data_IF_075029861338
#
_entry.id   IF_075029861338
#
_cell.length_a   1.000
_cell.length_b   1.000
_cell.length_c   1.000
_cell.angle_alpha   90.00
_cell.angle_beta   90.00
_cell.angle_gamma   90.00
#
_symmetry.space_group_name_H-M   'P 1'
#
loop_
_entity.id
_entity.type
_entity.pdbx_description
1 polymer ?
#
# COMPACT_ATOMS: atom_id res chain seq x y z
N UNK A 1 -20.30 1.48 -5.00
CA UNK A 1 -19.17 1.30 -3.84
C UNK A 1 -20.62 1.95 -2.56
N UNK A 2 -20.79 1.33 -1.75
CA UNK A 2 -21.08 1.94 -0.61
C UNK A 2 -19.55 2.04 0.18
N UNK A 3 -19.95 3.43 0.33
CA UNK A 3 -18.54 4.25 1.32
C UNK A 3 -18.16 2.70 2.79
N UNK A 4 -17.47 2.36 2.69
CA UNK A 4 -16.82 2.10 4.45
C UNK A 4 -16.93 2.35 5.28
N UNK A 5 -17.72 2.09 6.22
CA UNK A 5 -18.54 2.93 7.70
C UNK A 5 -17.56 2.11 8.54
N UNK A 6 -16.12 3.44 9.27
CA UNK A 6 -15.25 2.84 9.81
C UNK A 6 -16.26 3.24 11.37
N UNK A 7 -15.27 2.88 12.27
CA UNK A 7 -15.74 3.01 14.20
C UNK A 7 -14.80 4.45 14.22
N UNK A 8 -13.48 4.08 13.52
CA UNK A 8 -12.68 5.21 14.05
C UNK A 8 -12.34 5.46 15.89
N UNK A 9 -11.89 3.73 16.42
CA UNK A 9 -11.83 3.77 17.65
C UNK A 9 -10.87 3.83 18.64
N UNK A 10 -9.49 3.54 17.40
CA UNK A 10 -8.46 4.15 17.73
C UNK A 10 -7.46 5.04 17.83
N UNK A 11 -7.25 5.94 19.43
CA UNK A 11 -7.04 6.94 19.66
C UNK A 11 -5.34 6.87 19.90
N UNK A 12 -4.90 7.47 19.43
CA UNK A 12 -3.23 7.76 19.74
C UNK A 12 -2.81 8.37 20.40
N UNK A 13 -1.92 8.12 21.10
CA UNK A 13 -1.63 8.98 22.46
C UNK A 13 -0.22 9.78 22.04
N UNK A 14 0.43 9.00 20.96
CA UNK A 14 1.83 9.72 20.85
C UNK A 14 1.95 10.30 19.16
N UNK A 15 3.01 10.73 18.79
CA UNK A 15 3.12 10.48 17.24
C UNK A 15 3.92 9.28 16.43
N UNK A 16 3.58 8.46 16.01
CA UNK A 16 3.73 7.39 15.31
C UNK A 16 5.31 8.16 14.40
N UNK A 17 5.71 8.96 14.43
CA UNK A 17 6.90 9.32 13.55
C UNK A 17 7.74 9.83 14.87
N UNK A 18 7.24 10.51 16.04
CA UNK A 18 8.86 11.04 17.00
C UNK A 18 8.20 10.61 18.03
N UNK A 19 7.12 10.37 18.34
CA UNK A 19 7.18 9.68 19.93
C UNK A 19 6.54 11.19 20.73
N UNK A 20 6.28 12.36 20.50
CA UNK A 20 5.92 13.32 20.95
C UNK A 20 4.25 13.26 21.47
N UNK A 21 4.16 13.48 22.31
CA UNK A 21 2.53 13.81 23.02
C UNK A 21 1.64 14.64 22.70
N UNK A 22 2.26 15.87 22.30
CA UNK A 22 2.25 17.33 22.23
C UNK A 22 1.08 16.93 20.99
N UNK A 23 0.15 16.85 20.84
CA UNK A 23 -0.94 16.52 19.16
C UNK A 23 -2.32 17.45 20.09
N UNK A 24 -2.56 18.32 18.62
CA UNK A 24 -3.52 18.79 18.03
C UNK A 24 -4.58 18.76 17.28
N UNK A 25 -5.90 19.38 17.49
CA UNK A 25 -6.65 19.13 16.15
C UNK A 25 -6.34 20.03 14.98
N UNK A 26 -5.96 19.40 13.93
CA UNK A 26 -5.68 19.96 12.30
C UNK A 26 -6.64 19.92 11.49
N UNK A 27 -7.50 18.83 11.90
CA UNK A 27 -8.84 19.06 11.05
C UNK A 27 -10.17 18.10 12.14
N UNK A 28 -10.49 18.85 12.63
CA UNK A 28 -12.42 17.56 13.28
C UNK A 28 -12.65 17.20 12.13
N UNK A 29 -13.63 17.33 11.14
CA UNK A 29 -14.29 16.72 10.24
C UNK A 29 -13.41 15.00 9.48
N UNK A 30 -12.17 15.49 9.49
CA UNK A 30 -11.51 14.06 8.92
C UNK A 30 -11.01 13.51 10.08
N UNK A 31 -10.80 13.74 11.19
CA UNK A 31 -10.32 13.05 12.61
C UNK A 31 -8.78 13.63 12.13
N UNK A 32 -8.36 14.85 11.94
CA UNK A 32 -6.71 14.87 11.59
C UNK A 32 -6.36 15.80 13.16
N UNK A 33 -5.23 15.33 13.18
CA UNK A 33 -4.36 15.74 14.41
C UNK A 33 -2.75 16.16 13.63
N UNK A 34 -2.35 17.13 14.29
CA UNK A 34 -0.46 17.01 14.09
C UNK A 34 0.33 17.17 15.40
N UNK A 35 1.09 16.77 15.07
CA UNK A 35 2.10 16.44 16.29
C UNK A 35 3.10 17.76 16.21
N UNK A 36 2.44 18.52 17.25
CA UNK A 36 3.42 19.84 17.55
C UNK A 36 5.14 19.94 17.43
N UNK A 37 5.43 18.61 18.02
CA UNK A 37 6.97 18.56 17.73
C UNK A 37 7.46 18.63 16.94
N UNK A 38 7.07 17.60 15.70
CA UNK A 38 7.83 17.31 14.47
C UNK A 38 6.66 17.65 13.34
N UNK A 39 5.26 18.33 13.61
CA UNK A 39 4.19 18.74 12.15
C UNK A 39 4.12 17.64 11.57
N UNK A 40 4.29 15.97 11.82
CA UNK A 40 3.49 15.56 11.25
C UNK A 40 2.19 15.04 11.44
N UNK A 41 1.34 14.56 10.56
CA UNK A 41 -0.48 15.00 10.87
C UNK A 41 -0.74 13.32 10.32
N UNK A 42 -1.60 12.86 11.56
CA UNK A 42 -2.05 11.76 11.20
C UNK A 42 -3.43 11.76 11.57
N UNK A 43 -4.69 10.61 11.11
CA UNK A 43 -6.01 10.49 11.52
C UNK A 43 -5.70 10.11 12.98
N UNK A 44 -6.35 10.64 13.51
CA UNK A 44 -6.54 10.17 15.05
C UNK A 44 -8.22 10.72 15.69
N UNK A 45 -8.84 9.78 16.10
CA UNK A 45 -9.19 8.49 16.42
C UNK A 45 -8.84 8.10 14.58
N UNK A 46 -7.86 6.81 14.36
CA UNK A 46 -7.90 5.91 13.41
C UNK A 46 -9.06 4.77 13.37
N UNK A 47 -9.36 4.06 12.12
CA UNK A 47 -9.68 2.37 12.20
C UNK A 47 -8.86 1.69 12.21
N UNK A 48 -9.50 0.76 13.11
CA UNK A 48 -8.50 -0.54 13.78
C UNK A 48 -7.78 -0.99 12.12
N UNK A 49 -6.97 -1.45 12.35
CA UNK A 49 -6.04 -2.03 11.32
C UNK A 49 -6.87 -3.50 10.49
N UNK A 50 -8.35 -4.37 11.42
CA UNK A 50 -8.51 -5.23 11.13
C UNK A 50 -10.01 -4.36 10.27
N UNK A 51 -10.55 -3.55 10.45
CA UNK A 51 -11.51 -2.66 9.89
C UNK A 51 -10.62 -2.14 8.50
N UNK A 52 -9.77 -1.53 8.50
CA UNK A 52 -8.83 -1.32 7.38
C UNK A 52 -8.68 -2.44 6.27
N UNK A 53 -8.13 -3.21 6.61
CA UNK A 53 -7.76 -4.48 5.99
C UNK A 53 -8.79 -5.34 5.15
N UNK A 54 -10.25 -5.23 5.67
CA UNK A 54 -11.39 -5.43 5.85
C UNK A 54 -11.74 -5.07 4.51
N UNK A 55 -11.73 -3.59 4.67
CA UNK A 55 -12.37 -2.83 3.57
C UNK A 55 -11.12 -3.06 2.43
N UNK A 56 -10.00 -2.95 2.55
CA UNK A 56 -9.27 -3.44 1.37
C UNK A 56 -9.63 -4.38 0.41
N UNK A 57 -10.32 -5.54 0.97
CA UNK A 57 -10.39 -6.87 1.32
C UNK A 57 -11.68 -7.37 0.37
N UNK A 58 -12.69 -5.96 0.43
CA UNK A 58 -14.05 -6.26 -0.37
C UNK A 58 -13.88 -6.58 -1.81
N UNK A 59 -14.64 -7.46 -2.54
CA UNK A 59 -14.76 -7.61 -3.75
C UNK A 59 -14.67 -6.31 -4.87
N UNK A 60 -15.07 -5.44 -4.46
CA UNK A 60 -15.52 -4.54 -5.47
C UNK A 60 -14.49 -2.96 -5.19
N UNK A 61 -13.31 -3.24 -4.22
CA UNK A 61 -13.20 -2.18 -3.91
C UNK A 61 -11.67 -1.99 -5.13
N UNK A 62 -11.68 -2.50 -6.09
CA UNK A 62 -10.46 -2.56 -6.81
C UNK A 62 -11.02 -2.06 -8.20
N UNK A 63 -12.40 -2.35 -8.29
CA UNK A 63 -13.12 -2.29 -9.59
C UNK A 63 -13.04 -0.54 -10.49
N UNK A 64 -13.08 0.49 -9.58
CA UNK A 64 -12.93 1.47 -10.31
C UNK A 64 -11.36 1.97 -10.88
N UNK A 65 -10.60 0.80 -9.84
CA UNK A 65 -9.46 0.78 -10.12
C UNK A 65 -9.39 0.28 -11.56
N UNK A 66 -9.41 -0.81 -11.77
CA UNK A 66 -10.06 -1.86 -12.94
C UNK A 66 -10.59 -0.62 -14.26
N UNK A 67 -11.52 -0.59 -13.77
CA UNK A 67 -12.00 0.08 -15.03
C UNK A 67 -11.59 1.52 -15.42
N UNK A 68 -10.23 1.74 -15.08
CA UNK A 68 -9.36 3.16 -15.67
C UNK A 68 -7.67 2.52 -15.92
N UNK A 69 -7.82 1.25 -16.02
CA UNK A 69 -6.86 0.50 -16.80
C UNK A 69 -5.38 1.12 -17.60
N UNK A 70 -6.32 1.93 -18.56
CA UNK A 70 -5.23 3.06 -19.49
C UNK A 70 -4.83 4.11 -18.57
N UNK A 71 -5.23 4.97 -17.48
CA UNK A 71 -4.85 5.80 -16.68
C UNK A 71 -3.84 5.37 -15.84
N UNK A 72 -4.06 4.29 -15.04
CA UNK A 72 -3.35 3.61 -14.29
C UNK A 72 -1.79 3.01 -14.66
N UNK A 73 -2.04 2.77 -16.03
CA UNK A 73 -0.97 2.15 -16.77
C UNK A 73 0.01 3.05 -16.92
N UNK A 74 -0.53 4.12 -17.43
CA UNK A 74 0.37 5.49 -17.67
C UNK A 74 0.89 5.94 -16.51
N UNK A 75 -0.31 6.07 -15.31
CA UNK A 75 1.03 6.41 -13.94
C UNK A 75 2.05 5.38 -13.63
N UNK A 76 1.56 3.78 -13.58
CA UNK A 76 2.90 3.43 -13.37
C UNK A 76 3.93 3.30 -14.21
N UNK A 77 3.43 3.54 -15.33
CA UNK A 77 4.87 3.74 -16.38
C UNK A 77 5.10 5.61 -16.08
N UNK A 78 5.08 6.21 -15.77
CA UNK A 78 5.92 7.19 -14.85
C UNK A 78 6.62 7.09 -13.85
N UNK A 79 5.55 6.13 -12.88
CA UNK A 79 6.63 6.02 -11.53
C UNK A 79 7.67 4.68 -11.99
N UNK A 80 7.58 3.81 -12.44
CA UNK A 80 8.73 3.22 -13.05
C UNK A 80 9.92 4.00 -13.21
N UNK A 81 10.20 4.91 -14.66
CA UNK A 81 11.04 5.48 -14.85
C UNK A 81 11.99 6.12 -13.74
N UNK A 82 11.11 6.65 -12.38
CA UNK A 82 11.97 6.87 -11.34
C UNK A 82 12.44 6.31 -10.36
N UNK A 83 12.74 4.91 -11.19
CA UNK A 83 13.63 3.73 -10.22
C UNK A 83 13.93 3.14 -11.30
N UNK A 84 14.21 3.62 -12.88
CA UNK A 84 14.80 2.50 -13.93
C UNK A 84 15.91 2.17 -13.57
N UNK A 85 16.76 3.19 -12.68
CA UNK A 85 18.24 3.12 -12.30
C UNK A 85 18.61 1.82 -11.71
N UNK A 86 17.70 1.20 -11.02
CA UNK A 86 18.00 -0.07 -10.58
C UNK A 86 18.18 -1.23 -11.08
N UNK A 87 18.30 -0.93 -12.66
CA UNK A 87 18.55 -1.92 -14.20
C UNK A 87 17.22 -3.09 -14.36
N UNK A 88 18.10 -4.05 -15.61
CA UNK A 88 17.19 -5.18 -15.76
C UNK A 88 17.78 -6.43 -14.86
N UNK A 89 16.84 -7.56 -14.89
CA UNK A 89 17.17 -8.11 -13.94
C UNK A 89 17.43 -8.14 -12.30
N UNK A 90 16.62 -6.89 -11.95
CA UNK A 90 16.62 -6.43 -10.97
C UNK A 90 15.92 -7.19 -9.80
N UNK A 91 16.25 -7.33 -8.45
CA UNK A 91 15.08 -8.42 -7.51
C UNK A 91 14.36 -7.24 -7.05
N UNK A 92 12.88 -7.01 -6.86
CA UNK A 92 12.57 -5.96 -6.55
C UNK A 92 11.28 -6.36 -5.42
N UNK A 93 10.96 -6.02 -4.37
CA UNK A 93 10.58 -5.73 -3.58
C UNK A 93 9.36 -4.62 -3.18
N UNK A 94 7.88 -4.97 -3.82
CA UNK A 94 6.62 -4.52 -3.17
C UNK A 94 5.94 -4.30 -2.35
N UNK A 95 6.23 -3.38 -1.39
CA UNK A 95 5.06 -3.78 -0.14
C UNK A 95 3.41 -2.83 -0.13
N UNK A 96 2.32 -3.85 0.03
CA UNK A 96 1.32 -3.22 -0.30
C UNK A 96 1.17 -3.21 -2.02
N UNK A 97 1.58 -4.31 -2.32
CA UNK A 97 1.28 -4.20 -3.65
C UNK A 97 0.74 -3.75 -4.87
N UNK A 98 -0.99 -4.25 -3.90
CA UNK A 98 -2.62 -4.15 -4.65
C UNK A 98 -2.60 -5.21 -5.45
N UNK A 99 -2.56 -4.64 -6.67
CA UNK A 99 -3.16 -5.63 -7.96
C UNK A 99 -1.95 -6.39 -8.65
N UNK A 100 -0.70 -5.83 -8.01
CA UNK A 100 0.32 -5.82 -8.73
C UNK A 100 0.68 -5.53 -10.22
N UNK A 101 -0.05 -4.27 -10.32
CA UNK A 101 0.38 -3.95 -12.14
C UNK A 101 2.17 -3.34 -12.07
N UNK A 102 2.51 -2.73 -10.07
CA UNK A 102 4.12 -1.86 -10.57
C UNK A 102 4.79 -3.38 -11.26
N UNK A 103 4.69 -4.38 -10.66
CA UNK A 103 5.46 -5.39 -10.90
C UNK A 103 4.95 -6.06 -11.76
N UNK A 104 4.27 -6.36 -12.89
CA UNK A 104 3.86 -6.86 -13.74
C UNK A 104 4.67 -5.71 -14.69
N UNK A 105 4.57 -5.05 -14.91
CA UNK A 105 4.90 -3.62 -15.67
C UNK A 105 6.84 -3.85 -15.69
N UNK A 106 7.48 -3.93 -14.44
CA UNK A 106 8.78 -3.88 -14.19
C UNK A 106 9.58 -5.32 -14.82
N UNK A 107 8.57 -6.56 -14.52
CA UNK A 107 9.11 -7.35 -14.81
C UNK A 107 8.82 -7.77 -16.57
N UNK A 108 7.46 -6.80 -16.78
CA UNK A 108 7.64 -6.76 -18.79
C UNK A 108 8.60 -5.66 -19.20
N UNK A 109 8.91 -4.78 -18.32
CA UNK A 109 9.94 -4.02 -19.85
C UNK A 109 11.35 -3.94 -19.12
N UNK A 110 11.57 -4.27 -17.96
CA UNK A 110 13.01 -4.74 -17.62
C UNK A 110 13.86 -6.06 -17.29
N UNK A 111 12.76 -7.08 -17.14
CA UNK A 111 12.81 -8.30 -16.62
C UNK A 111 12.98 -8.50 -15.18
N UNK A 112 12.49 -7.87 -14.48
CA UNK A 112 12.91 -7.84 -12.81
C UNK A 112 12.36 -9.00 -12.42
N UNK A 113 13.14 -9.59 -11.04
CA UNK A 113 12.63 -10.82 -10.64
C UNK A 113 11.74 -10.02 -9.27
N UNK A 114 10.79 -10.34 -9.15
CA UNK A 114 9.66 -9.66 -8.39
C UNK A 114 9.07 -10.30 -7.54
N UNK A 115 9.11 -9.90 -6.11
CA UNK A 115 8.45 -10.13 -5.14
C UNK A 115 7.29 -9.09 -4.44
N UNK A 116 6.26 -9.46 -3.96
CA UNK A 116 5.12 -8.32 -3.58
C UNK A 116 4.55 -9.09 -2.21
N UNK A 117 4.04 -8.23 -1.41
CA UNK A 117 3.17 -8.20 -0.41
C UNK A 117 1.74 -7.90 -0.16
N UNK A 118 0.75 -7.95 -0.13
CA UNK A 118 -0.43 -7.33 -0.14
C UNK A 118 -1.72 -7.91 1.53
N UNK A 119 -2.06 -7.14 1.76
CA UNK A 119 -3.03 -7.15 3.03
C UNK A 119 -4.76 -7.64 2.45
N UNK A 120 -4.85 -7.70 1.55
CA UNK A 120 -6.03 -7.29 0.62
C UNK A 120 -6.31 -8.83 -0.52
N UNK A 121 -7.34 -9.58 0.28
CA UNK A 121 -7.11 -10.89 -0.56
C UNK A 121 -7.70 -11.06 -1.88
N UNK A 122 -8.69 -9.87 -2.51
CA UNK A 122 -9.08 -9.38 -3.63
C UNK A 122 -8.03 -9.39 -4.15
N UNK A 123 -7.00 -8.09 -3.95
CA UNK A 123 -6.42 -8.05 -4.46
C UNK A 123 -5.25 -9.17 -5.07
N UNK A 124 -4.49 -10.06 -4.36
CA UNK A 124 -3.85 -11.10 -4.38
C UNK A 124 -4.70 -11.90 -5.44
N UNK A 125 -5.91 -12.24 -5.40
CA UNK A 125 -6.69 -13.10 -5.94
C UNK A 125 -6.54 -12.56 -7.74
N UNK A 126 -6.43 -11.13 -7.94
CA UNK A 126 -6.48 -10.30 -8.98
C UNK A 126 -5.21 -10.07 -9.28
N UNK A 127 -4.09 -9.93 -8.84
CA UNK A 127 -2.43 -10.18 -9.07
C UNK A 127 -2.38 -11.63 -9.83
N UNK A 128 -2.62 -13.03 -9.37
CA UNK A 128 -2.81 -14.27 -9.31
C UNK A 128 -3.63 -14.15 -10.92
N UNK A 129 -4.91 -13.35 -11.34
CA UNK A 129 -5.62 -14.06 -12.15
C UNK A 129 -5.41 -13.13 -13.31
N UNK A 130 -4.78 -12.03 -13.46
CA UNK A 130 -4.18 -10.94 -14.40
C UNK A 130 -2.73 -11.41 -14.83
N UNK A 131 -1.96 -11.53 -13.81
CA UNK A 131 -0.93 -11.23 -13.82
C UNK A 131 0.33 -12.58 -13.89
N UNK A 132 -0.39 -13.77 -13.60
CA UNK A 132 0.14 -14.80 -13.37
C UNK A 132 1.29 -15.21 -12.46
N UNK A 133 1.47 -14.53 -11.15
CA UNK A 133 2.56 -14.44 -10.65
C UNK A 133 1.78 -14.28 -8.81
N UNK A 134 1.99 -14.96 -7.93
CA UNK A 134 1.20 -15.34 -6.48
C UNK A 134 2.11 -13.24 -5.67
N UNK A 135 1.06 -12.89 -4.96
CA UNK A 135 1.81 -12.02 -3.90
C UNK A 135 1.36 -12.76 -2.94
N UNK A 136 2.62 -12.52 -1.90
CA UNK A 136 2.38 -13.07 -0.76
C UNK A 136 1.52 -12.19 0.22
N UNK A 137 0.17 -13.13 0.87
CA UNK A 137 -0.70 -12.35 1.88
C UNK A 137 -0.47 -11.87 3.43
N UNK A 138 -0.17 -10.71 3.59
CA UNK A 138 -0.31 -10.40 4.97
C UNK A 138 0.57 -9.20 4.88
N UNK A 139 0.90 -8.72 6.25
CA UNK A 139 1.70 -7.70 6.56
C UNK A 139 3.25 -7.91 6.11
N UNK A 140 3.80 -6.64 5.96
CA UNK A 140 5.81 -6.91 5.62
C UNK A 140 5.88 -7.37 6.55
N UNK A 141 6.21 -6.90 7.83
CA UNK A 141 6.52 -7.08 9.18
C UNK A 141 6.31 -8.39 9.46
N UNK A 142 5.57 -9.28 9.09
CA UNK A 142 5.09 -10.49 9.30
C UNK A 142 6.19 -11.90 8.12
N UNK A 143 6.68 -11.33 7.29
CA UNK A 143 7.18 -11.90 6.35
C UNK A 143 8.75 -12.52 6.43
N UNK A 144 9.29 -13.48 6.27
CA UNK A 144 10.22 -13.88 6.23
C UNK A 144 11.47 -13.49 4.97
N UNK A 145 11.33 -11.93 4.92
CA UNK A 145 12.16 -11.36 3.80
C UNK A 145 13.73 -11.38 4.22
N UNK A 146 14.77 -12.01 3.31
CA UNK A 146 15.97 -12.11 3.98
C UNK A 146 16.67 -10.87 4.02
N UNK A 147 17.50 -10.12 4.51
CA UNK A 147 18.21 -8.74 4.22
C UNK A 147 19.13 -8.83 3.04
N UNK A 148 19.05 -7.55 2.71
CA UNK A 148 19.78 -7.18 1.21
C UNK A 148 19.65 -8.18 0.03
N UNK A 149 18.42 -9.24 0.19
CA UNK A 149 18.39 -9.62 -1.19
C UNK A 149 17.26 -9.38 -2.65
N UNK A 150 16.83 -7.69 -2.22
CA UNK A 150 16.61 -7.27 -2.72
C UNK A 150 17.45 -5.67 -3.49
N UNK A 151 17.18 -5.67 -4.54
CA UNK A 151 18.10 -4.34 -5.27
C UNK A 151 16.71 -3.47 -5.09
N UNK A 152 15.69 -3.25 -5.17
CA UNK A 152 14.54 -2.19 -5.13
C UNK A 152 13.58 -2.63 -4.05
#
# INVERSE_FOLDING_TARGET
MSVPVFTFAEQLAACDLCGGTSLEVFSAPANIVRCQSCGYRFVSPRPSQEEIGGSYSEPDFYDQWIADEAGRMRMWAKRLELVRRVGHGARVLDIGAGIGTFLALGRARFGWDVTGTEVSTSAVKLARERFQFELQLGLAEEMNLPPSSFDL
#
